data_IF_886657016279
#
_entry.id   IF_886657016279
#
_cell.length_a   1.000
_cell.length_b   1.000
_cell.length_c   1.000
_cell.angle_alpha   90.00
_cell.angle_beta   90.00
_cell.angle_gamma   90.00
#
_symmetry.space_group_name_H-M   'P 1'
#
loop_
_entity.id
_entity.type
_entity.pdbx_description
1 polymer ?
#
# COMPACT_ATOMS: atom_id res chain seq x y z
N UNK A 1 12.77 29.58 37.87
CA UNK A 1 11.98 28.18 38.10
C UNK A 1 11.82 27.44 36.98
N UNK A 2 11.65 26.19 37.13
CA UNK A 2 12.19 25.22 35.61
C UNK A 2 10.04 25.45 35.46
N UNK A 3 9.86 25.50 34.13
CA UNK A 3 8.54 25.48 33.37
C UNK A 3 8.08 24.06 32.69
N UNK A 4 7.23 23.38 33.06
CA UNK A 4 6.36 22.28 32.32
C UNK A 4 6.28 22.79 31.04
N UNK A 5 6.07 22.31 29.86
CA UNK A 5 5.60 22.25 28.92
C UNK A 5 5.17 21.16 28.32
N UNK A 6 3.88 21.18 28.61
CA UNK A 6 2.85 20.40 28.15
C UNK A 6 2.18 20.69 26.36
N UNK A 7 1.99 19.20 25.66
CA UNK A 7 1.07 19.50 24.92
C UNK A 7 0.33 20.69 24.26
N UNK A 8 0.42 21.12 23.69
CA UNK A 8 -0.94 22.18 23.33
C UNK A 8 -1.73 21.57 22.38
N UNK A 9 -3.14 22.26 22.33
CA UNK A 9 -3.97 21.86 21.55
C UNK A 9 -3.93 23.05 20.09
N UNK A 10 -3.57 22.51 19.06
CA UNK A 10 -3.18 23.11 17.94
C UNK A 10 -4.21 23.09 17.03
N UNK A 11 -5.40 22.38 16.94
CA UNK A 11 -6.23 22.19 16.31
C UNK A 11 -7.57 21.73 17.37
N UNK A 12 -8.92 22.08 17.03
CA UNK A 12 -10.31 21.79 17.50
C UNK A 12 -10.66 20.56 17.49
N UNK A 13 -10.04 19.57 16.58
CA UNK A 13 -10.41 18.12 16.81
C UNK A 13 -9.09 17.02 17.05
N UNK A 14 -8.05 17.69 17.82
CA UNK A 14 -6.67 16.85 18.15
C UNK A 14 -6.80 16.53 19.50
N UNK A 15 -6.56 15.43 19.61
CA UNK A 15 -6.68 14.87 20.45
C UNK A 15 -5.43 14.32 21.03
N UNK A 16 -4.32 14.24 20.30
CA UNK A 16 -2.64 13.51 20.38
C UNK A 16 -2.30 13.84 19.18
N UNK A 17 -0.67 14.24 19.24
CA UNK A 17 0.45 14.52 18.16
C UNK A 17 1.37 13.74 18.56
N UNK A 18 2.25 13.69 17.50
CA UNK A 18 3.71 13.39 16.98
C UNK A 18 4.89 14.18 17.29
N UNK A 19 5.69 14.08 18.10
CA UNK A 19 6.80 14.55 17.69
C UNK A 19 7.71 14.30 16.41
N UNK A 20 7.71 15.17 15.54
CA UNK A 20 8.24 14.42 14.25
C UNK A 20 9.42 14.74 14.02
N UNK A 21 10.39 15.75 15.04
CA UNK A 21 11.93 15.83 14.85
C UNK A 21 12.25 17.11 16.17
N UNK A 22 13.12 16.99 16.65
CA UNK A 22 13.56 17.79 17.72
C UNK A 22 14.72 18.54 17.09
N UNK A 23 14.89 19.85 17.21
CA UNK A 23 16.02 20.82 16.87
C UNK A 23 16.59 21.06 18.29
N UNK A 24 16.78 20.87 19.07
CA UNK A 24 17.25 20.81 20.35
C UNK A 24 17.22 19.35 21.26
N UNK A 25 18.76 19.69 21.83
CA UNK A 25 18.52 18.72 22.38
C UNK A 25 18.52 19.08 24.85
N UNK A 26 18.78 17.83 25.01
CA UNK A 26 18.68 17.74 26.63
C UNK A 26 20.20 18.75 26.99
N UNK A 27 20.37 19.85 27.47
CA UNK A 27 20.97 20.82 27.94
C UNK A 27 21.60 22.09 27.11
N UNK A 28 20.83 22.26 25.83
CA UNK A 28 20.69 23.16 24.98
C UNK A 28 19.98 24.39 25.64
N UNK A 29 20.57 25.82 25.61
CA UNK A 29 20.51 27.08 25.79
C UNK A 29 19.22 27.56 24.78
N UNK A 30 17.90 27.86 25.20
CA UNK A 30 16.46 27.82 24.20
C UNK A 30 16.17 29.18 24.26
N UNK A 31 15.92 30.05 23.87
CA UNK A 31 15.20 31.21 23.70
C UNK A 31 13.77 31.67 23.48
N UNK A 32 12.84 32.41 23.91
CA UNK A 32 11.87 32.56 23.95
C UNK A 32 11.47 32.80 22.18
N UNK A 33 10.26 32.18 21.77
CA UNK A 33 10.26 31.99 20.09
C UNK A 33 11.13 31.45 19.63
N UNK A 34 11.92 30.52 20.06
CA UNK A 34 13.09 29.93 19.06
C UNK A 34 12.45 28.16 19.23
N UNK A 35 12.50 27.86 18.03
CA UNK A 35 12.03 26.73 17.73
C UNK A 35 12.68 25.30 18.21
N UNK A 36 12.05 24.44 18.98
CA UNK A 36 12.12 23.18 19.62
C UNK A 36 11.95 21.69 19.37
N UNK A 37 10.99 21.79 18.78
CA UNK A 37 9.94 20.39 17.28
C UNK A 37 9.15 20.80 16.53
N UNK A 38 9.26 20.07 15.70
CA UNK A 38 8.15 19.57 14.87
C UNK A 38 7.08 18.47 15.22
N UNK A 39 5.86 19.56 15.52
CA UNK A 39 5.05 18.59 15.83
C UNK A 39 3.16 18.11 14.33
N UNK A 40 3.35 17.05 14.35
CA UNK A 40 2.32 16.71 13.35
C UNK A 40 1.12 16.25 14.09
N UNK A 41 0.56 16.73 13.22
CA UNK A 41 -0.93 16.90 13.95
C UNK A 41 -1.82 16.02 12.53
N UNK A 42 -3.26 15.84 12.86
CA UNK A 42 -4.37 15.10 12.07
C UNK A 42 -4.32 15.74 10.76
N UNK A 43 -3.86 17.15 10.73
CA UNK A 43 -3.68 18.30 9.82
C UNK A 43 -3.05 18.63 8.80
N UNK A 44 -1.92 18.89 9.54
CA UNK A 44 -0.26 19.53 9.38
C UNK A 44 0.05 19.15 10.25
N UNK A 45 1.97 19.44 9.65
CA UNK A 45 2.76 19.57 10.55
C UNK A 45 2.90 21.23 10.86
N UNK A 46 3.61 21.50 12.06
CA UNK A 46 3.50 22.70 12.88
C UNK A 46 4.67 22.80 13.56
N UNK A 47 4.97 24.04 13.63
CA UNK A 47 6.45 24.42 14.24
C UNK A 47 6.48 24.20 15.74
N UNK A 48 6.47 24.06 16.91
CA UNK A 48 6.61 24.00 18.13
C UNK A 48 7.51 24.85 18.59
N UNK A 49 7.52 26.22 19.00
CA UNK A 49 8.41 27.48 19.94
C UNK A 49 8.24 27.36 21.13
N UNK A 50 9.35 27.59 21.81
CA UNK A 50 9.50 27.79 23.29
C UNK A 50 9.08 29.04 23.82
N UNK A 51 7.85 29.02 24.92
CA UNK A 51 7.08 30.09 25.46
C UNK A 51 7.96 31.01 26.07
N UNK A 52 9.51 30.15 26.72
CA UNK A 52 10.00 30.91 27.78
C UNK A 52 11.69 30.85 27.53
N UNK A 53 12.88 31.89 28.17
CA UNK A 53 14.11 31.07 28.27
C UNK A 53 14.54 30.79 29.45
N UNK A 54 15.33 29.79 28.55
CA UNK A 54 15.93 28.70 29.35
C UNK A 54 16.99 27.85 29.14
N UNK A 55 17.24 26.30 29.83
CA UNK A 55 17.98 25.21 29.56
C UNK A 55 16.61 24.41 29.35
N UNK A 56 17.09 23.67 28.11
CA UNK A 56 16.23 22.21 28.04
C UNK A 56 16.77 21.51 29.26
N UNK A 57 16.04 20.77 30.04
CA UNK A 57 16.89 20.09 31.07
C UNK A 57 15.99 18.70 30.89
N UNK A 58 14.87 18.50 30.24
CA UNK A 58 14.13 17.31 30.25
C UNK A 58 13.21 17.26 28.67
N UNK A 59 13.56 15.64 28.02
CA UNK A 59 12.81 15.48 27.15
C UNK A 59 11.35 14.53 27.31
N UNK A 60 10.53 15.04 27.71
CA UNK A 60 9.30 13.63 27.77
C UNK A 60 8.85 12.28 26.85
N UNK A 61 8.94 12.95 25.71
CA UNK A 61 8.06 12.40 24.38
C UNK A 61 9.45 12.52 23.44
N UNK A 62 9.90 11.55 22.88
CA UNK A 62 11.06 11.09 21.81
C UNK A 62 10.62 11.21 20.67
N UNK A 63 11.71 11.20 19.86
CA UNK A 63 10.95 11.42 18.21
C UNK A 63 10.25 10.27 17.73
N UNK A 64 9.36 10.45 16.78
CA UNK A 64 8.54 9.74 16.28
C UNK A 64 7.33 9.07 17.21
N UNK A 65 7.08 10.11 18.69
CA UNK A 65 6.32 9.02 19.38
C UNK A 65 4.85 9.63 19.60
N UNK A 66 4.09 9.10 19.87
CA UNK A 66 2.56 10.32 20.25
C UNK A 66 2.60 10.50 21.76
N UNK A 67 2.25 11.75 21.59
CA UNK A 67 1.80 12.71 23.06
C UNK A 67 0.07 13.27 23.05
N UNK A 68 -0.58 13.06 24.27
CA UNK A 68 -1.71 13.52 24.27
C UNK A 68 -1.46 14.86 24.42
N UNK A 69 -2.89 15.51 24.20
CA UNK A 69 -3.21 16.90 25.07
C UNK A 69 -3.03 16.74 26.22
N UNK A 70 -1.80 18.08 26.67
CA UNK A 70 -1.44 17.73 28.11
C UNK A 70 -0.61 17.05 29.04
N UNK A 71 -0.09 15.91 27.78
CA UNK A 71 1.56 15.15 28.22
C UNK A 71 2.26 16.17 28.11
N UNK A 72 3.12 15.95 29.63
CA UNK A 72 4.75 16.83 29.29
C UNK A 72 5.74 16.43 28.31
N UNK A 73 5.83 17.38 27.25
CA UNK A 73 6.64 17.56 26.44
C UNK A 73 7.80 17.32 26.70
N UNK A 74 8.49 18.67 27.51
CA UNK A 74 9.37 19.07 27.68
C UNK A 74 9.42 19.84 28.84
N UNK A 75 11.04 19.94 29.56
CA UNK A 75 10.87 20.45 30.80
C UNK A 75 12.21 21.86 30.67
N UNK A 76 11.70 23.58 30.63
CA UNK A 76 13.12 24.34 30.87
C UNK A 76 13.11 24.89 31.52
N UNK A 77 14.27 25.12 32.12
CA UNK A 77 14.89 25.94 33.52
C UNK A 77 16.07 26.51 33.73
N UNK A 78 16.63 26.53 34.82
CA UNK A 78 18.07 26.82 34.67
C UNK A 78 18.92 25.70 35.25
N UNK A 79 20.25 25.81 34.54
CA UNK A 79 21.16 24.90 34.60
C UNK A 79 21.43 23.59 36.35
N UNK A 80 20.78 24.17 36.93
CA UNK A 80 21.02 23.56 38.36
C UNK A 80 20.02 22.95 39.25
N UNK A 81 19.04 22.89 38.17
CA UNK A 81 17.18 22.42 39.09
C UNK A 81 17.43 21.00 38.62
N UNK A 82 16.58 20.06 40.18
CA UNK A 82 16.43 18.93 40.05
C UNK A 82 14.97 18.50 39.26
N UNK A 83 15.37 18.13 38.04
CA UNK A 83 14.00 17.86 37.38
C UNK A 83 13.01 16.13 37.95
N UNK A 84 14.20 15.68 39.38
CA UNK A 84 13.37 14.33 39.76
C UNK A 84 12.19 14.56 40.31
N UNK A 85 12.37 15.98 41.43
CA UNK A 85 11.31 16.35 41.90
C UNK A 85 9.96 17.03 41.68
N UNK A 86 10.32 18.07 40.52
CA UNK A 86 9.29 18.75 39.25
C UNK A 86 8.38 17.71 38.65
N UNK A 87 9.10 16.56 37.77
CA UNK A 87 8.30 15.26 37.39
C UNK A 87 7.67 14.08 38.46
N UNK A 88 8.02 14.35 39.93
CA UNK A 88 7.05 13.82 40.88
C UNK A 88 6.21 14.62 41.11
N UNK A 89 6.00 16.02 41.39
CA UNK A 89 5.02 16.67 41.70
C UNK A 89 4.08 17.01 40.45
N UNK A 90 4.26 16.85 39.14
CA UNK A 90 3.57 17.06 38.14
C UNK A 90 2.66 15.61 37.44
N UNK A 91 3.20 14.82 38.04
CA UNK A 91 2.71 13.13 38.37
C UNK A 91 1.66 12.81 39.28
N UNK A 92 1.84 14.00 40.53
CA UNK A 92 0.72 14.03 41.12
C UNK A 92 -0.64 14.79 41.16
N UNK A 93 -0.37 15.58 40.09
CA UNK A 93 -1.67 16.08 39.82
C UNK A 93 -2.44 15.91 38.69
N UNK A 94 -1.94 14.59 37.92
CA UNK A 94 -2.73 13.98 36.63
C UNK A 94 -3.14 12.18 36.87
N UNK A 95 -3.62 12.06 38.51
CA UNK A 95 -4.42 11.19 38.37
C UNK A 95 -5.82 11.47 38.98
N UNK A 96 -6.54 11.05 37.39
CA UNK A 96 -7.91 11.31 37.53
C UNK A 96 -8.56 11.37 36.38
N UNK A 97 -8.19 9.94 36.11
CA UNK A 97 -8.85 9.72 34.73
C UNK A 97 -8.27 8.14 34.27
N UNK A 98 -8.79 6.16 34.81
CA UNK A 98 -8.15 5.73 33.72
C UNK A 98 -6.72 4.87 34.28
N UNK A 99 -6.95 3.81 35.04
CA UNK A 99 -6.80 2.62 35.25
C UNK A 99 -6.94 1.49 33.91
N UNK A 100 -5.39 1.02 33.29
CA UNK A 100 -6.20 0.26 32.79
C UNK A 100 -4.53 -0.80 32.42
N UNK A 101 -4.58 -1.49 33.13
CA UNK A 101 -3.73 -2.95 33.62
C UNK A 101 -3.08 -3.14 32.26
N UNK A 102 -1.59 -3.29 31.56
CA UNK A 102 -1.23 -4.25 30.88
C UNK A 102 0.15 -4.97 32.10
N UNK A 103 0.45 -5.87 32.18
CA UNK A 103 1.36 -6.43 33.02
C UNK A 103 2.46 -7.10 32.23
N UNK A 104 3.82 -6.36 32.91
CA UNK A 104 5.15 -7.01 32.14
C UNK A 104 5.32 -8.00 33.33
N UNK A 105 5.81 -9.51 32.81
CA UNK A 105 6.08 -10.36 33.11
C UNK A 105 7.30 -10.10 32.33
N UNK A 106 8.60 -10.08 32.92
CA UNK A 106 9.79 -10.46 33.64
C UNK A 106 11.02 -11.61 32.90
N UNK A 107 11.66 -11.05 32.21
CA UNK A 107 12.97 -11.84 32.52
C UNK A 107 13.58 -13.22 32.31
N UNK A 108 14.27 -13.24 31.95
CA UNK A 108 15.57 -14.22 31.97
C UNK A 108 16.63 -14.78 30.90
N UNK A 109 17.82 -14.00 31.02
CA UNK A 109 18.43 -14.53 30.02
C UNK A 109 19.33 -16.20 30.59
N UNK A 110 19.60 -17.04 29.44
CA UNK A 110 21.42 -17.40 30.15
C UNK A 110 22.18 -17.43 29.19
N UNK A 111 23.12 -16.74 29.74
CA UNK A 111 24.54 -17.04 29.53
C UNK A 111 25.48 -18.09 28.79
N UNK A 112 26.14 -17.26 28.45
CA UNK A 112 27.50 -18.08 26.80
C UNK A 112 27.68 -19.06 27.86
N UNK A 113 28.13 -19.82 27.33
CA UNK A 113 29.48 -21.14 27.48
C UNK A 113 29.95 -21.60 26.64
N UNK A 114 31.05 -21.01 25.77
CA UNK A 114 31.60 -21.47 24.67
C UNK A 114 32.91 -22.80 25.44
N UNK A 115 33.46 -23.85 25.40
CA UNK A 115 34.34 -23.92 25.29
C UNK A 115 35.38 -24.70 24.02
N UNK A 116 36.73 -23.98 23.70
CA UNK A 116 37.63 -24.67 22.97
C UNK A 116 38.16 -25.63 24.24
N UNK A 117 39.16 -26.47 22.55
CA UNK A 117 40.06 -27.43 23.34
C UNK A 117 40.17 -28.37 21.94
N UNK A 118 41.13 -27.76 21.20
CA UNK A 118 42.05 -28.38 20.75
C UNK A 118 42.00 -29.99 20.85
N UNK A 119 42.71 -30.95 19.99
CA UNK A 119 43.12 -32.01 19.86
C UNK A 119 43.91 -32.58 18.74
N UNK A 120 45.18 -32.33 18.19
CA UNK A 120 45.63 -32.58 16.72
C UNK A 120 45.81 -34.11 17.33
N UNK A 121 45.53 -34.47 15.87
CA UNK A 121 46.24 -35.89 16.34
C UNK A 121 46.33 -36.63 14.39
N UNK A 122 47.70 -36.13 14.15
CA UNK A 122 48.11 -36.67 12.89
C UNK A 122 47.92 -38.30 12.62
N UNK A 123 47.48 -38.82 11.45
CA UNK A 123 47.46 -40.17 11.44
C UNK A 123 47.95 -40.53 9.85
N UNK A 124 48.95 -41.06 9.91
CA UNK A 124 49.61 -41.78 9.02
C UNK A 124 49.23 -42.71 7.60
N UNK A 125 49.59 -42.38 6.43
CA UNK A 125 49.34 -42.96 5.37
C UNK A 125 49.65 -44.24 4.92
N UNK A 126 48.62 -45.26 5.54
CA UNK A 126 48.44 -46.89 5.06
C UNK A 126 47.73 -47.55 4.43
N UNK A 127 48.16 -47.20 3.11
CA UNK A 127 46.33 -47.46 2.16
C UNK A 127 46.49 -48.74 2.25
N UNK A 128 44.96 -49.99 2.44
CA UNK A 128 45.08 -51.53 2.54
C UNK A 128 45.32 -51.85 1.02
N UNK A 129 46.11 -52.83 0.65
CA UNK A 129 46.21 -53.62 -0.29
C UNK A 129 44.71 -54.67 -0.55
N UNK A 130 44.63 -53.59 -1.61
CA UNK A 130 42.99 -54.00 -2.30
C UNK A 130 43.56 -55.62 -2.56
N UNK A 131 42.72 -56.86 -2.59
CA UNK A 131 42.74 -57.82 -3.05
C UNK A 131 41.84 -58.18 -4.32
N UNK A 132 41.95 -58.06 -5.66
CA UNK A 132 41.25 -57.80 -6.50
C UNK A 132 41.71 -58.77 -7.67
N UNK A 133 40.71 -59.71 -8.61
CA UNK A 133 40.87 -61.11 -9.24
C UNK A 133 41.04 -60.51 -10.69
N UNK A 134 42.16 -60.70 -11.49
CA UNK A 134 42.41 -60.32 -12.62
C UNK A 134 41.38 -59.64 -13.47
N UNK A 135 40.17 -60.99 -13.90
CA UNK A 135 38.95 -60.12 -14.30
C UNK A 135 38.33 -59.45 -14.11
N UNK A 136 38.13 -59.18 -12.28
CA UNK A 136 37.33 -57.77 -12.11
C UNK A 136 38.28 -56.43 -12.32
N UNK A 137 39.60 -56.72 -12.34
CA UNK A 137 40.68 -55.69 -12.73
C UNK A 137 40.14 -55.34 -14.49
N UNK A 138 40.32 -55.77 -15.10
CA UNK A 138 39.89 -55.66 -16.51
C UNK A 138 38.38 -54.83 -16.79
N UNK A 139 37.70 -55.63 -15.82
CA UNK A 139 36.00 -55.26 -15.99
C UNK A 139 35.76 -53.47 -15.03
N UNK A 140 36.91 -53.33 -14.49
CA UNK A 140 36.63 -52.03 -13.56
C UNK A 140 37.50 -51.48 -14.48
N UNK A 141 38.54 -51.77 -14.83
CA UNK A 141 39.08 -50.31 -15.97
C UNK A 141 37.82 -50.29 -17.15
N UNK A 142 36.88 -51.35 -17.65
CA UNK A 142 36.07 -51.19 -19.02
C UNK A 142 34.82 -50.38 -18.59
N UNK A 143 34.51 -50.37 -17.18
CA UNK A 143 33.28 -49.86 -16.55
C UNK A 143 33.52 -48.68 -15.80
N UNK A 144 34.93 -48.24 -15.84
CA UNK A 144 35.51 -46.51 -15.28
C UNK A 144 34.77 -46.94 -13.56
N UNK A 145 35.03 -48.10 -13.16
CA UNK A 145 34.63 -48.16 -11.70
C UNK A 145 35.64 -48.06 -10.85
N UNK A 146 35.95 -47.08 -9.68
CA UNK A 146 36.80 -47.36 -8.51
C UNK A 146 36.68 -48.59 -7.19
N UNK A 147 37.53 -49.23 -7.77
CA UNK A 147 37.77 -50.39 -6.69
C UNK A 147 37.94 -50.39 -5.45
N UNK A 148 38.50 -49.16 -4.97
CA UNK A 148 38.22 -48.66 -3.70
C UNK A 148 37.02 -48.91 -2.93
N UNK A 149 35.72 -48.41 -4.02
CA UNK A 149 34.60 -48.21 -3.28
C UNK A 149 33.45 -49.45 -3.77
N UNK A 150 34.23 -50.56 -3.63
CA UNK A 150 33.19 -52.03 -3.98
C UNK A 150 34.20 -52.79 -2.81
N UNK A 151 33.08 -53.70 -1.68
CA UNK A 151 33.63 -54.68 -1.23
C UNK A 151 33.27 -55.88 -2.09
N UNK A 152 34.60 -56.32 -1.99
CA UNK A 152 34.89 -57.80 -2.57
C UNK A 152 34.20 -58.78 -1.49
N UNK A 153 33.08 -59.79 -2.06
CA UNK A 153 32.76 -60.58 -1.33
C UNK A 153 33.60 -62.30 -1.57
N UNK A 154 34.52 -62.26 -1.97
CA UNK A 154 36.07 -62.87 -2.71
C UNK A 154 36.44 -63.79 -1.23
N UNK A 155 37.27 -65.20 -1.37
CA UNK A 155 37.98 -65.60 -0.29
C UNK A 155 39.00 -64.27 0.26
N UNK A 156 39.20 -64.09 1.44
CA UNK A 156 39.72 -63.17 2.00
C UNK A 156 39.19 -61.46 1.55
N UNK A 157 38.21 -61.44 1.56
CA UNK A 157 37.80 -60.20 0.93
C UNK A 157 38.53 -59.51 -0.48
N UNK A 158 38.92 -60.39 -1.47
CA UNK A 158 38.96 -60.15 -2.80
C UNK A 158 37.36 -59.82 -3.68
N UNK A 159 37.70 -58.87 -4.26
CA UNK A 159 37.04 -57.90 -5.17
C UNK A 159 36.46 -59.10 -5.85
N UNK A 160 35.68 -60.00 -6.58
CA UNK A 160 35.30 -60.81 -7.38
C UNK A 160 34.25 -60.36 -8.64
N UNK A 161 34.32 -61.12 -9.78
CA UNK A 161 33.36 -59.96 -11.07
C UNK A 161 32.10 -59.76 -10.86
N UNK A 162 31.14 -60.56 -9.67
CA UNK A 162 30.00 -60.34 -9.16
C UNK A 162 29.41 -59.34 -8.53
N UNK A 163 30.61 -58.90 -7.73
CA UNK A 163 30.85 -57.53 -6.91
C UNK A 163 30.46 -56.21 -7.87
N UNK A 164 30.83 -56.59 -8.89
CA UNK A 164 31.29 -55.16 -10.12
C UNK A 164 29.79 -55.36 -10.64
N UNK A 165 29.38 -56.42 -11.12
CA UNK A 165 27.63 -56.17 -11.47
C UNK A 165 26.93 -55.84 -10.92
N UNK A 166 26.64 -56.47 -9.59
CA UNK A 166 26.02 -55.33 -8.38
C UNK A 166 26.19 -54.43 -8.10
N UNK A 167 27.61 -53.58 -7.91
CA UNK A 167 28.29 -52.52 -7.79
C UNK A 167 27.09 -51.65 -9.18
N UNK A 168 27.41 -52.48 -10.53
CA UNK A 168 26.89 -51.32 -11.82
C UNK A 168 25.43 -51.79 -11.86
N UNK A 169 24.44 -52.45 -11.11
CA UNK A 169 23.25 -52.43 -10.89
C UNK A 169 22.66 -51.06 -9.73
N UNK A 170 23.48 -51.11 -9.11
CA UNK A 170 23.20 -49.95 -7.96
C UNK A 170 23.79 -48.84 -8.43
N UNK A 171 24.75 -48.97 -9.33
CA UNK A 171 24.53 -47.29 -10.20
C UNK A 171 23.47 -46.75 -10.71
N UNK A 172 22.79 -47.84 -11.60
CA UNK A 172 21.21 -47.33 -12.70
C UNK A 172 20.22 -47.22 -12.00
N UNK A 173 19.85 -47.42 -10.53
CA UNK A 173 18.97 -46.93 -9.47
C UNK A 173 19.70 -45.91 -8.81
N UNK A 174 20.36 -45.38 -8.78
CA UNK A 174 20.81 -44.31 -8.29
C UNK A 174 20.77 -43.05 -9.41
N UNK A 175 20.41 -43.06 -10.98
CA UNK A 175 20.21 -42.08 -11.67
C UNK A 175 18.80 -41.68 -12.05
N UNK A 176 18.20 -42.36 -10.96
CA UNK A 176 16.39 -42.02 -10.82
C UNK A 176 16.33 -41.29 -9.06
N UNK A 177 17.47 -40.58 -8.61
CA UNK A 177 17.55 -39.64 -7.66
C UNK A 177 17.61 -38.54 -8.12
N UNK A 178 16.19 -37.78 -8.83
CA UNK A 178 15.87 -36.54 -8.20
C UNK A 178 16.61 -35.76 -7.61
N UNK A 179 17.63 -35.10 -7.95
CA UNK A 179 18.84 -33.82 -7.40
C UNK A 179 17.94 -33.00 -6.23
N UNK A 180 17.73 -33.95 -5.29
CA UNK A 180 17.48 -32.77 -3.56
C UNK A 180 18.46 -32.18 -3.72
N UNK A 181 18.51 -31.18 -4.65
CA UNK A 181 19.06 -30.20 -4.10
C UNK A 181 17.73 -28.77 -3.65
N UNK A 182 17.11 -29.38 -3.49
CA UNK A 182 15.91 -28.90 -2.94
C UNK A 182 16.41 -28.51 -1.18
N UNK A 183 17.65 -28.31 -0.71
CA UNK A 183 18.63 -27.66 0.02
C UNK A 183 17.43 -26.89 1.21
N UNK A 184 17.37 -27.68 2.50
CA UNK A 184 16.91 -26.56 3.48
C UNK A 184 15.97 -25.81 3.64
N UNK A 185 15.24 -25.74 2.72
CA UNK A 185 13.90 -24.83 2.99
C UNK A 185 13.64 -24.92 4.27
N UNK A 186 14.24 -24.32 5.30
CA UNK A 186 13.71 -24.18 6.81
C UNK A 186 12.40 -23.49 6.53
N UNK A 187 11.86 -24.32 7.04
CA UNK A 187 10.06 -24.09 7.09
C UNK A 187 9.70 -23.44 8.31
N UNK A 188 10.59 -22.12 8.16
CA UNK A 188 10.56 -21.18 9.58
C UNK A 188 9.73 -20.29 9.04
N UNK A 189 8.87 -20.13 9.90
CA UNK A 189 8.08 -18.76 9.46
C UNK A 189 8.70 -17.29 9.88
N UNK A 190 8.46 -16.43 9.01
CA UNK A 190 9.27 -15.41 8.86
C UNK A 190 7.96 -14.13 8.41
N UNK A 191 8.04 -13.34 9.07
CA UNK A 191 7.38 -11.83 9.23
C UNK A 191 7.93 -10.80 9.53
N UNK A 192 7.58 -9.77 8.96
CA UNK A 192 8.04 -8.26 9.05
C UNK A 192 7.08 -7.40 9.32
N UNK A 193 6.74 -7.37 10.54
CA UNK A 193 5.95 -6.43 11.28
C UNK A 193 6.51 -4.21 10.83
N UNK A 194 5.69 -4.32 10.39
CA UNK A 194 6.08 -2.65 9.62
C UNK A 194 4.42 -1.50 9.68
N UNK A 195 5.01 -0.99 10.64
CA UNK A 195 4.17 0.61 11.24
C UNK A 195 3.63 1.09 10.60
N UNK A 196 2.16 1.41 10.49
CA UNK A 196 0.94 2.34 9.57
C UNK A 196 1.32 3.31 9.52
N UNK A 197 1.96 3.68 8.00
CA UNK A 197 2.12 5.46 8.05
C UNK A 197 0.76 6.21 8.32
N UNK A 198 1.05 7.45 9.01
CA UNK A 198 -0.34 8.30 9.47
C UNK A 198 -1.24 8.24 7.78
N UNK A 199 -0.39 8.97 6.65
CA UNK A 199 -1.80 8.93 6.00
C UNK A 199 -2.17 7.13 5.64
N UNK A 200 -1.35 6.05 5.80
CA UNK A 200 -2.31 4.94 5.46
C UNK A 200 -3.26 4.70 6.56
N UNK A 201 -3.01 5.44 7.61
CA UNK A 201 -3.83 5.26 8.75
C UNK A 201 -4.99 5.67 8.87
N UNK A 202 -4.89 7.18 8.13
CA UNK A 202 -5.94 8.14 7.72
C UNK A 202 -7.05 7.57 6.72
N UNK A 203 -6.68 7.32 5.79
CA UNK A 203 -7.08 6.58 4.50
C UNK A 203 -8.02 5.80 5.31
N UNK A 204 -7.51 4.46 6.06
CA UNK A 204 -7.99 3.54 6.65
C UNK A 204 -9.18 3.85 7.41
N UNK A 205 -8.86 5.25 8.24
CA UNK A 205 -10.01 5.60 9.08
C UNK A 205 -11.45 5.89 7.90
N UNK A 206 -10.78 6.67 7.09
CA UNK A 206 -12.19 7.57 5.96
C UNK A 206 -12.71 5.99 5.62
N UNK A 207 -12.24 5.21 4.86
CA UNK A 207 -12.61 4.33 4.03
C UNK A 207 -13.68 3.38 5.32
N UNK A 208 -13.35 3.39 6.37
CA UNK A 208 -14.18 2.10 7.32
C UNK A 208 -15.10 2.72 7.71
N UNK A 209 -14.80 4.07 7.86
CA UNK A 209 -16.36 5.59 7.96
C UNK A 209 -17.06 5.05 6.91
N UNK A 210 -16.62 5.47 6.06
CA UNK A 210 -17.42 5.52 4.18
C UNK A 210 -18.18 4.02 4.32
N UNK A 211 -17.87 2.91 4.13
CA UNK A 211 -18.40 1.87 4.57
C UNK A 211 -18.86 1.08 5.44
N UNK A 212 -19.40 1.58 6.62
CA UNK A 212 -19.58 1.85 8.09
C UNK A 212 -21.44 2.36 7.57
N UNK A 213 -21.15 3.74 7.25
CA UNK A 213 -22.02 4.54 7.41
C UNK A 213 -22.57 4.70 6.39
N UNK A 214 -22.38 4.56 5.09
CA UNK A 214 -22.90 4.40 3.71
C UNK A 214 -23.81 3.08 3.20
N UNK A 215 -25.12 3.15 3.46
CA UNK A 215 -25.65 1.40 2.55
C UNK A 215 -25.19 1.63 1.13
N UNK A 216 -24.24 1.43 0.90
CA UNK A 216 -23.42 1.06 -0.26
C UNK A 216 -24.67 0.01 -1.68
N UNK A 217 -25.08 0.11 -2.67
CA UNK A 217 -25.55 -0.54 -3.72
C UNK A 217 -24.49 -0.60 -4.71
N UNK A 218 -24.77 -1.61 -5.88
CA UNK A 218 -23.78 -1.53 -7.09
C UNK A 218 -24.71 -1.54 -8.15
N UNK A 219 -24.39 -1.19 -9.28
CA UNK A 219 -25.33 -1.33 -10.60
C UNK A 219 -24.01 -1.45 -11.53
N UNK A 220 -23.89 -2.41 -12.30
CA UNK A 220 -22.67 -2.72 -13.53
C UNK A 220 -23.99 -2.23 -14.82
N UNK A 221 -22.61 -2.43 -15.75
CA UNK A 221 -23.47 -2.51 -17.21
C UNK A 221 -22.37 -2.46 -17.98
N UNK A 222 -22.83 -3.21 -19.18
CA UNK A 222 -21.61 -2.71 -20.27
C UNK A 222 -21.43 -2.04 -21.22
N UNK A 223 -20.58 -1.98 -21.70
CA UNK A 223 -20.24 -0.57 -23.13
C UNK A 223 -20.04 -1.59 -24.31
N UNK A 224 -20.47 -0.89 -25.32
CA UNK A 224 -19.39 -0.87 -26.14
C UNK A 224 -18.71 0.33 -26.81
N UNK A 225 -16.98 0.03 -26.71
CA UNK A 225 -16.05 1.20 -27.00
C UNK A 225 -15.47 1.45 -28.36
N UNK A 226 -16.05 0.48 -28.96
CA UNK A 226 -15.18 0.80 -30.59
C UNK A 226 -15.43 2.21 -30.83
N UNK A 227 -17.04 2.39 -30.64
CA UNK A 227 -16.83 4.14 -31.41
C UNK A 227 -16.33 5.13 -30.30
N UNK A 228 -15.65 4.95 -29.69
CA UNK A 228 -14.62 5.77 -28.54
C UNK A 228 -13.27 5.23 -28.89
N UNK A 229 -12.94 4.27 -29.41
CA UNK A 229 -11.50 4.07 -29.49
C UNK A 229 -11.29 4.61 -31.16
N UNK A 230 -12.29 5.04 -31.81
CA UNK A 230 -12.64 5.50 -33.59
C UNK A 230 -12.03 7.02 -32.87
N UNK A 231 -12.90 7.31 -32.21
CA UNK A 231 -13.27 8.81 -32.16
C UNK A 231 -11.71 9.08 -31.12
N UNK A 232 -11.65 8.21 -30.40
CA UNK A 232 -9.97 8.77 -29.73
C UNK A 232 -8.94 9.25 -31.01
N UNK A 233 -8.59 8.00 -31.80
CA UNK A 233 -7.81 8.32 -32.77
C UNK A 233 -8.00 9.56 -33.78
N UNK A 234 -9.46 9.62 -33.84
CA UNK A 234 -9.29 11.20 -34.82
C UNK A 234 -9.36 12.25 -33.95
N UNK A 235 -9.47 12.56 -33.02
CA UNK A 235 -9.12 13.60 -32.21
C UNK A 235 -7.77 13.86 -31.67
N UNK A 236 -6.77 12.55 -31.60
CA UNK A 236 -5.36 12.68 -31.61
C UNK A 236 -4.62 12.77 -32.72
N UNK A 237 -5.07 12.81 -34.00
CA UNK A 237 -4.92 13.11 -35.41
C UNK A 237 -4.57 14.66 -35.46
N UNK A 238 -5.52 15.23 -35.13
CA UNK A 238 -5.85 16.62 -35.01
C UNK A 238 -5.49 17.70 -33.75
N UNK A 239 -4.98 17.28 -32.25
CA UNK A 239 -4.70 17.40 -31.64
C UNK A 239 -3.66 17.31 -30.13
N UNK A 240 -2.64 18.40 -30.42
CA UNK A 240 -1.61 18.81 -30.19
C UNK A 240 -1.09 18.29 -28.67
N UNK A 241 -1.94 17.82 -28.15
CA UNK A 241 -2.11 17.17 -26.38
C UNK A 241 -3.09 16.01 -27.24
N UNK A 242 -1.81 14.70 -26.56
CA UNK A 242 -2.36 13.34 -26.10
C UNK A 242 -3.69 13.10 -25.26
N UNK A 243 -4.72 12.77 -25.66
CA UNK A 243 -5.67 12.31 -25.35
C UNK A 243 -6.01 11.53 -25.09
N UNK A 244 -5.95 10.71 -23.41
CA UNK A 244 -6.41 9.28 -22.98
C UNK A 244 -7.54 8.77 -23.44
N UNK A 245 -8.15 7.16 -22.71
CA UNK A 245 -9.77 6.86 -22.85
C UNK A 245 -10.55 7.86 -21.63
N UNK A 246 -9.44 7.97 -20.36
CA UNK A 246 -9.48 8.41 -19.31
C UNK A 246 -9.63 9.39 -19.31
N UNK A 247 -9.53 11.17 -20.10
CA UNK A 247 -10.18 11.83 -20.04
C UNK A 247 -10.78 12.26 -21.07
N UNK A 248 -11.63 11.40 -21.90
CA UNK A 248 -12.65 11.40 -23.22
C UNK A 248 -13.79 10.87 -21.93
N UNK A 249 -13.79 9.83 -21.09
CA UNK A 249 -14.55 9.07 -19.96
C UNK A 249 -15.28 10.63 -18.84
N UNK A 250 -13.62 11.29 -18.08
CA UNK A 250 -14.28 12.46 -17.86
C UNK A 250 -15.43 13.37 -18.37
N UNK A 251 -15.11 13.48 -19.49
CA UNK A 251 -15.63 14.06 -19.99
C UNK A 251 -17.40 14.18 -20.51
N UNK A 252 -17.54 12.62 -20.80
CA UNK A 252 -18.31 11.85 -21.16
C UNK A 252 -19.58 11.86 -19.78
N UNK A 253 -18.93 11.43 -18.59
CA UNK A 253 -19.37 11.03 -17.16
C UNK A 253 -20.07 12.62 -16.73
N UNK A 254 -19.23 13.86 -16.56
CA UNK A 254 -19.69 15.13 -16.42
C UNK A 254 -21.08 15.64 -17.86
N UNK A 255 -21.02 15.02 -18.67
CA UNK A 255 -22.03 15.43 -19.62
C UNK A 255 -23.51 14.41 -18.87
N UNK A 256 -23.35 13.30 -18.40
CA UNK A 256 -24.45 12.44 -17.93
C UNK A 256 -24.88 12.92 -16.93
N UNK A 257 -23.73 13.47 -15.59
CA UNK A 257 -24.18 14.26 -14.36
C UNK A 257 -24.92 15.24 -14.73
N UNK A 258 -24.60 16.15 -15.96
CA UNK A 258 -25.52 17.46 -16.06
C UNK A 258 -26.74 17.04 -16.51
N UNK A 259 -27.30 15.68 -16.98
CA UNK A 259 -28.53 15.00 -17.16
C UNK A 259 -29.34 14.49 -16.04
N UNK A 260 -28.44 14.06 -14.99
CA UNK A 260 -29.06 13.62 -13.98
C UNK A 260 -28.29 13.93 -12.83
N UNK A 261 -28.56 14.88 -12.60
CA UNK A 261 -28.48 15.66 -11.67
C UNK A 261 -28.40 15.31 -9.72
N UNK A 262 -29.17 14.58 -9.61
CA UNK A 262 -29.26 13.62 -8.50
C UNK A 262 -28.52 12.44 -8.21
N UNK A 263 -27.24 12.16 -9.24
CA UNK A 263 -26.34 11.28 -8.98
C UNK A 263 -25.41 12.41 -8.52
N UNK A 264 -25.28 13.42 -8.45
CA UNK A 264 -24.22 14.49 -8.09
C UNK A 264 -24.97 15.31 -6.57
N UNK A 265 -24.74 14.19 -6.16
CA UNK A 265 -25.36 14.48 -3.96
C UNK A 265 -24.33 14.02 -3.15
N UNK A 266 -24.99 14.86 -2.16
CA UNK A 266 -24.11 14.25 -0.63
C UNK A 266 -25.01 14.30 -0.06
N UNK A 267 -24.88 13.60 1.08
CA UNK A 267 -26.09 13.27 2.46
C UNK A 267 -25.49 13.78 3.46
N UNK A 268 -25.76 15.10 4.14
CA UNK A 268 -24.86 15.99 4.93
C UNK A 268 -26.11 15.58 6.67
N UNK A 269 -26.51 14.30 6.79
CA UNK A 269 -26.79 13.47 7.62
C UNK A 269 -28.69 14.00 7.82
N UNK A 270 -29.26 15.30 8.41
CA UNK A 270 -30.33 15.61 8.03
C UNK A 270 -30.66 16.49 6.88
N UNK A 271 -29.85 16.97 5.89
CA UNK A 271 -30.01 17.01 4.00
C UNK A 271 -29.53 16.34 3.20
N UNK A 272 -30.01 16.77 2.12
CA UNK A 272 -29.71 16.46 0.87
C UNK A 272 -29.22 17.45 0.40
N UNK A 273 -27.44 17.77 -0.24
CA UNK A 273 -27.11 18.38 -0.72
C UNK A 273 -27.30 18.18 -2.61
N UNK A 274 -27.56 19.15 -3.50
CA UNK A 274 -26.96 19.09 -5.01
C UNK A 274 -26.90 19.64 -5.28
N UNK A 275 -25.40 19.04 -5.65
CA UNK A 275 -24.52 19.96 -6.54
C UNK A 275 -24.58 20.52 -7.35
N UNK A 276 -24.60 21.88 -8.19
CA UNK A 276 -24.90 22.46 -9.15
C UNK A 276 -23.32 22.82 -9.90
N UNK A 277 -22.45 22.50 -9.52
CA UNK A 277 -21.28 22.29 -10.02
C UNK A 277 -20.30 20.99 -10.09
N UNK A 278 -20.10 20.57 -11.44
CA UNK A 278 -19.87 19.15 -11.47
C UNK A 278 -18.02 19.13 -11.53
N UNK A 279 -17.47 18.32 -10.54
CA UNK A 279 -16.29 18.46 -10.04
C UNK A 279 -15.79 16.86 -9.92
N UNK A 280 -14.74 16.44 -10.86
CA UNK A 280 -14.36 15.06 -10.96
C UNK A 280 -13.09 14.54 -10.07
N UNK A 281 -13.26 14.09 -9.15
CA UNK A 281 -12.18 13.21 -8.47
C UNK A 281 -11.85 12.35 -9.18
N UNK A 282 -10.64 11.88 -9.73
CA UNK A 282 -9.69 11.00 -10.33
C UNK A 282 -9.01 10.45 -8.91
N UNK A 283 -9.01 8.73 -8.99
CA UNK A 283 -8.74 7.94 -8.21
C UNK A 283 -7.02 7.57 -8.45
N UNK A 284 -5.51 8.09 -8.29
CA UNK A 284 -5.11 7.76 -8.32
C UNK A 284 -3.84 7.01 -7.43
N UNK A 285 -3.58 5.87 -8.04
CA UNK A 285 -2.51 5.15 -7.20
C UNK A 285 -1.07 5.48 -7.30
N UNK A 286 -0.71 5.01 -5.66
CA UNK A 286 0.88 5.57 -5.72
C UNK A 286 1.23 4.88 -4.73
N UNK A 287 2.66 5.02 -4.30
CA UNK A 287 3.29 3.54 -3.43
C UNK A 287 2.65 3.39 -2.15
N UNK A 288 2.52 4.68 -1.65
CA UNK A 288 2.11 5.04 0.02
C UNK A 288 0.49 4.87 0.17
N UNK A 289 -0.23 5.18 -1.41
CA UNK A 289 -1.79 4.78 -0.94
C UNK A 289 -2.38 5.45 -2.39
N UNK A 290 -3.35 6.19 -1.88
CA UNK A 290 -4.58 6.41 -3.21
C UNK A 290 -4.79 8.02 -2.86
N UNK A 291 -4.46 8.66 -3.81
CA UNK A 291 -4.97 9.90 -4.07
C UNK A 291 -6.39 10.26 -5.15
N UNK A 292 -7.13 11.48 -4.68
CA UNK A 292 -7.72 11.85 -5.28
C UNK A 292 -8.08 13.47 -5.77
N UNK A 293 -7.06 13.60 -6.89
CA UNK A 293 -7.03 15.20 -7.54
C UNK A 293 -8.46 15.21 -7.93
N UNK A 294 -9.19 16.29 -8.22
CA UNK A 294 -10.17 17.01 -8.45
C UNK A 294 -10.01 17.63 -10.04
N UNK A 295 -10.42 17.35 -10.78
CA UNK A 295 -10.80 18.24 -12.06
C UNK A 295 -12.56 19.08 -11.75
N UNK A 296 -11.71 20.49 -11.40
CA UNK A 296 -12.95 21.35 -11.51
C UNK A 296 -13.63 21.67 -12.78
N UNK A 297 -15.07 22.01 -12.83
CA UNK A 297 -15.77 21.69 -13.77
C UNK A 297 -15.31 21.47 -14.85
N UNK A 298 -15.66 20.24 -14.73
CA UNK A 298 -15.44 19.09 -15.49
C UNK A 298 -16.16 19.02 -16.82
N UNK A 299 -17.14 19.87 -17.04
CA UNK A 299 -18.48 19.90 -18.10
C UNK A 299 -18.26 20.88 -18.92
N UNK A 300 -17.64 22.01 -18.31
CA UNK A 300 -17.19 23.23 -19.13
C UNK A 300 -15.42 23.31 -19.92
N UNK A 301 -15.11 22.52 -19.44
CA UNK A 301 -14.03 22.18 -20.30
C UNK A 301 -13.57 21.12 -21.36
N UNK A 302 -13.09 21.44 -22.78
CA UNK A 302 -12.47 20.57 -23.63
C UNK A 302 -11.65 19.17 -23.24
N UNK A 303 -11.67 18.19 -24.13
CA UNK A 303 -11.38 17.13 -23.92
C UNK A 303 -9.70 17.62 -23.73
N UNK A 304 -8.83 18.18 -24.53
CA UNK A 304 -7.51 19.01 -24.82
C UNK A 304 -6.84 19.68 -23.10
N UNK A 305 -8.23 20.40 -22.54
CA UNK A 305 -7.96 20.85 -21.53
C UNK A 305 -8.11 20.14 -19.88
N UNK A 306 -8.94 19.49 -20.34
CA UNK A 306 -9.52 18.46 -18.99
C UNK A 306 -7.47 17.21 -19.47
N UNK A 307 -7.24 16.75 -20.76
CA UNK A 307 -6.01 15.88 -20.97
C UNK A 307 -4.81 16.56 -20.05
N UNK A 308 -4.93 17.74 -20.43
CA UNK A 308 -4.05 18.62 -20.00
C UNK A 308 -3.40 18.82 -18.21
N UNK A 309 -4.65 19.16 -17.32
CA UNK A 309 -4.94 19.15 -16.29
C UNK A 309 -4.95 17.92 -15.44
N UNK A 310 -4.87 17.04 -16.11
CA UNK A 310 -4.89 15.33 -15.60
C UNK A 310 -3.42 14.84 -15.64
N UNK A 311 -2.74 15.19 -16.70
CA UNK A 311 -1.17 15.25 -16.96
C UNK A 311 -0.59 16.21 -15.67
N UNK A 312 -1.05 17.39 -15.19
CA UNK A 312 -0.57 18.55 -14.20
C UNK A 312 -0.86 17.70 -12.96
N UNK A 313 -2.06 17.16 -12.48
CA UNK A 313 -2.38 16.64 -11.68
C UNK A 313 -1.57 15.41 -10.69
N UNK A 314 -1.52 14.36 -12.17
CA UNK A 314 -0.74 13.16 -11.94
C UNK A 314 0.97 13.48 -11.83
N UNK A 315 1.66 14.44 -12.30
CA UNK A 315 3.13 14.85 -11.83
C UNK A 315 2.73 15.69 -10.92
N UNK A 316 2.27 16.45 -10.24
CA UNK A 316 2.06 16.65 -8.94
C UNK A 316 1.67 15.48 -8.11
N UNK A 317 1.01 14.51 -8.08
CA UNK A 317 0.73 13.33 -7.61
C UNK A 317 1.63 12.19 -6.72
N UNK A 318 2.49 12.41 -8.64
CA UNK A 318 4.03 11.27 -8.33
C UNK A 318 5.17 12.28 -7.56
N UNK A 319 5.02 13.88 -8.20
CA UNK A 319 6.16 14.14 -6.89
C UNK A 319 5.98 14.44 -5.78
N UNK A 320 4.49 14.11 -5.08
CA UNK A 320 3.99 14.80 -3.73
C UNK A 320 3.81 16.51 -3.26
N UNK A 321 3.48 17.20 -4.71
CA UNK A 321 3.13 18.39 -4.94
C UNK A 321 2.01 19.08 -4.36
N UNK A 322 0.76 17.49 -4.19
CA UNK A 322 -0.69 18.02 -4.39
C UNK A 322 -0.69 19.23 -3.21
N UNK A 323 -1.79 20.09 -3.19
CA UNK A 323 -2.13 21.18 -2.57
C UNK A 323 -3.30 20.38 -1.59
N UNK A 324 -4.18 21.00 -1.11
CA UNK A 324 -5.13 20.21 0.14
C UNK A 324 -6.28 20.95 -0.97
N UNK A 325 -6.19 21.87 -1.97
CA UNK A 325 -7.09 22.88 -2.92
C UNK A 325 -7.36 21.56 -4.22
N UNK A 326 -5.98 21.32 -4.06
CA UNK A 326 -5.80 20.22 -5.64
C UNK A 326 -6.95 18.94 -5.21
N UNK A 327 -7.14 18.07 -4.10
CA UNK A 327 -7.93 17.20 -3.77
C UNK A 327 -9.06 17.21 -2.92
N UNK A 328 -9.60 18.40 -2.73
CA UNK A 328 -10.99 18.66 -1.93
C UNK A 328 -12.08 19.24 -2.87
N UNK A 329 -12.71 18.60 -2.66
CA UNK A 329 -14.22 19.37 -3.13
C UNK A 329 -14.66 19.19 -4.49
N UNK A 330 -14.47 17.21 -4.78
CA UNK A 330 -14.45 16.57 -6.11
C UNK A 330 -16.80 16.47 -5.39
N UNK A 331 -17.00 16.32 -6.38
CA UNK A 331 -18.50 16.38 -5.95
C UNK A 331 -18.81 14.65 -6.64
N UNK A 332 -18.24 14.08 -7.52
CA UNK A 332 -18.10 12.73 -7.88
C UNK A 332 -16.76 12.07 -8.08
N UNK A 333 -16.65 10.78 -8.28
CA UNK A 333 -15.13 10.22 -8.28
C UNK A 333 -15.36 9.00 -9.36
N UNK A 334 -14.00 9.20 -10.04
CA UNK A 334 -14.17 8.13 -11.22
C UNK A 334 -12.11 7.03 -10.39
N UNK A 335 -12.90 6.28 -10.40
CA UNK A 335 -11.46 4.94 -10.18
C UNK A 335 -11.68 3.98 -11.62
N UNK A 336 -10.27 4.30 -11.94
CA UNK A 336 -9.90 3.06 -13.53
C UNK A 336 -8.78 2.30 -13.08
N UNK A 337 -9.38 0.73 -13.19
CA UNK A 337 -8.59 -0.38 -12.70
C UNK A 337 -8.01 -0.91 -14.29
N UNK A 338 -8.57 -0.50 -15.62
CA UNK A 338 -8.53 -0.55 -16.90
C UNK A 338 -6.88 -0.89 -16.82
N UNK A 339 -6.39 -0.20 -16.61
CA UNK A 339 -5.10 -0.68 -17.46
C UNK A 339 -4.13 -1.80 -16.66
N UNK A 340 -4.90 -2.06 -15.06
CA UNK A 340 -4.76 -3.28 -14.51
C UNK A 340 -5.21 -4.72 -15.15
N UNK A 341 -5.64 -4.56 -16.11
CA UNK A 341 -6.26 -5.56 -16.95
C UNK A 341 -7.81 -6.42 -16.00
N UNK A 342 -8.24 -5.12 -15.33
CA UNK A 342 -9.63 -5.56 -14.17
C UNK A 342 -10.35 -5.40 -14.92
N UNK A 343 -11.69 -6.44 -14.76
CA UNK A 343 -12.41 -6.61 -15.56
C UNK A 343 -13.60 -5.84 -15.23
N UNK A 344 -14.04 -5.91 -14.42
CA UNK A 344 -15.14 -4.95 -13.36
C UNK A 344 -14.54 -5.32 -11.59
N UNK A 345 -15.00 -3.99 -10.93
CA UNK A 345 -14.72 -3.87 -9.34
C UNK A 345 -15.78 -2.77 -9.09
N UNK A 346 -15.79 -2.85 -7.44
CA UNK A 346 -16.77 -1.95 -7.10
C UNK A 346 -15.95 -1.39 -6.07
N UNK A 347 -16.02 -0.22 -5.96
CA UNK A 347 -14.96 0.98 -5.23
C UNK A 347 -16.20 1.42 -3.95
N UNK A 348 -15.52 1.82 -2.47
CA UNK A 348 -16.08 2.84 -1.62
C UNK A 348 -15.89 4.22 -1.91
N UNK A 349 -17.55 4.40 -2.00
CA UNK A 349 -17.63 5.89 -1.79
C UNK A 349 -16.79 6.80 -0.87
N UNK A 350 -15.87 7.75 -1.80
CA UNK A 350 -15.14 8.86 -0.80
C UNK A 350 -16.42 10.22 -0.43
N UNK A 351 -16.54 9.91 0.85
CA UNK A 351 -17.38 10.84 1.45
C UNK A 351 -16.85 12.13 1.29
N UNK A 352 -17.74 13.38 0.96
CA UNK A 352 -19.48 13.49 1.12
C UNK A 352 -19.52 12.59 0.00
N UNK A 353 -19.24 12.40 -1.02
CA UNK A 353 -19.81 12.15 -2.92
C UNK A 353 -20.95 11.16 -2.33
N UNK A 354 -21.60 10.93 -3.65
CA UNK A 354 -22.64 10.05 -3.05
C UNK A 354 -22.32 8.75 -4.15
N UNK A 355 -21.69 9.10 -5.72
CA UNK A 355 -21.26 8.03 -6.22
C UNK A 355 -20.27 7.81 -6.30
N UNK A 356 -19.50 7.02 -7.24
CA UNK A 356 -18.54 6.31 -7.50
C UNK A 356 -18.35 5.44 -8.56
N UNK A 357 -17.31 6.29 -9.60
CA UNK A 357 -17.70 4.89 -11.01
C UNK A 357 -16.46 4.50 -10.97
N UNK A 358 -17.12 3.10 -11.23
CA UNK A 358 -15.39 1.84 -11.09
C UNK A 358 -15.72 1.80 -13.10
N UNK A 359 -13.97 1.51 -13.49
CA UNK A 359 -13.89 1.64 -14.75
C UNK A 359 -13.54 0.17 -14.88
N UNK A 360 -13.18 -0.40 -15.47
CA UNK A 360 -13.18 -1.71 -15.92
C UNK A 360 -11.82 -2.16 -17.48
N UNK A 361 -11.37 -2.86 -17.77
CA UNK A 361 -10.50 -3.24 -18.79
C UNK A 361 -11.49 -2.70 -19.95
N UNK A 362 -11.06 -2.63 -21.25
CA UNK A 362 -11.25 -2.36 -22.88
C UNK A 362 -10.75 -3.91 -23.11
N UNK A 363 -12.14 -4.69 -23.25
CA UNK A 363 -11.45 -5.82 -23.77
C UNK A 363 -12.35 -6.42 -25.33
N UNK A 364 -11.50 -6.71 -26.19
CA UNK A 364 -11.66 -7.55 -27.36
C UNK A 364 -12.17 -9.00 -27.13
N UNK A 365 -13.87 -8.91 -27.20
CA UNK A 365 -14.81 -10.47 -27.28
C UNK A 365 -15.61 -10.54 -28.35
N UNK A 366 -15.55 -11.75 -28.35
CA UNK A 366 -16.85 -11.97 -29.13
C UNK A 366 -18.19 -11.32 -28.85
N UNK A 367 -19.39 -10.19 -29.70
CA UNK A 367 -20.44 -9.90 -29.73
C UNK A 367 -21.25 -10.13 -31.03
N UNK A 368 -22.34 -10.04 -30.74
CA UNK A 368 -23.72 -10.09 -31.55
C UNK A 368 -23.48 -8.73 -32.16
N UNK A 369 -23.47 -8.23 -33.40
CA UNK A 369 -23.83 -6.81 -34.30
C UNK A 369 -24.51 -7.52 -35.41
N UNK A 370 -25.68 -6.51 -35.55
CA UNK A 370 -26.35 -7.30 -36.58
C UNK A 370 -26.82 -8.56 -37.49
N UNK A 371 -26.38 -9.44 -36.09
CA UNK A 371 -26.92 -11.01 -36.15
C UNK A 371 -25.38 -11.87 -36.43
N UNK A 372 -24.50 -11.10 -36.70
CA UNK A 372 -23.11 -12.10 -37.07
C UNK A 372 -22.39 -11.71 -35.51
N UNK A 373 -21.32 -12.78 -35.31
CA UNK A 373 -20.18 -12.78 -34.23
C UNK A 373 -19.25 -11.69 -34.55
N UNK A 374 -19.24 -11.00 -34.14
CA UNK A 374 -17.52 -10.15 -34.66
C UNK A 374 -16.56 -10.02 -33.41
N UNK A 375 -15.70 -9.56 -33.16
CA UNK A 375 -14.70 -9.41 -32.58
C UNK A 375 -15.28 -7.57 -32.01
N UNK A 376 -15.54 -7.48 -30.80
CA UNK A 376 -16.18 -5.64 -30.30
C UNK A 376 -15.37 -5.58 -28.84
N UNK A 377 -14.78 -4.52 -28.22
CA UNK A 377 -14.27 -3.53 -27.85
C UNK A 377 -15.48 -3.45 -26.34
N UNK A 378 -15.09 -3.96 -25.60
CA UNK A 378 -16.41 -3.89 -24.42
C UNK A 378 -15.14 -3.20 -23.33
N UNK A 379 -16.20 -2.17 -22.18
CA UNK A 379 -15.72 -2.17 -21.16
C UNK A 379 -16.63 -2.54 -20.10
N UNK A 380 -16.77 -2.82 -18.87
CA UNK A 380 -17.64 -2.87 -17.58
C UNK A 380 -16.91 -1.52 -16.99
N UNK A 381 -18.31 -1.09 -16.79
CA UNK A 381 -18.59 0.27 -15.76
C UNK A 381 -19.60 -0.38 -14.63
N UNK A 382 -19.08 0.15 -13.15
CA UNK A 382 -19.84 -0.76 -11.92
C UNK A 382 -20.02 0.89 -11.35
N UNK A 383 -21.44 1.34 -10.92
CA UNK A 383 -21.82 2.61 -10.81
C UNK A 383 -21.56 1.62 -8.76
N UNK A 384 -21.32 2.72 -7.88
CA UNK A 384 -21.43 2.71 -6.52
C UNK A 384 -22.39 3.55 -5.82
N UNK A 385 -23.23 3.61 -5.74
CA UNK A 385 -24.15 4.91 -4.67
C UNK A 385 -24.31 4.05 -3.28
N UNK A 386 -24.48 5.77 -3.04
CA UNK A 386 -25.29 5.26 -1.39
C UNK A 386 -27.02 5.76 -1.68
N UNK A 387 -27.42 4.89 -0.83
CA UNK A 387 -28.96 4.60 -1.07
C UNK A 387 -30.50 5.29 -0.52
N UNK A 388 -28.90 6.48 0.59
CA UNK A 388 -30.01 7.46 1.04
C UNK A 388 -29.77 8.88 0.35
N UNK A 389 -29.14 8.89 -1.09
CA UNK A 389 -29.69 9.80 -1.46
C UNK A 389 -30.02 9.61 -3.29
N UNK A 390 -29.14 8.40 -3.83
CA UNK A 390 -29.49 7.69 -5.23
C UNK A 390 -30.12 6.41 -4.67
N UNK A 391 -31.45 6.08 -5.56
CA UNK A 391 -31.88 5.15 -5.56
C UNK A 391 -31.70 4.30 -6.92
N UNK A 392 -32.15 3.07 -6.72
CA UNK A 392 -31.73 2.36 -7.60
C UNK A 392 -32.05 2.78 -9.24
N UNK A 393 -33.22 3.13 -9.65
CA UNK A 393 -34.00 3.60 -10.85
C UNK A 393 -33.19 4.82 -11.42
N UNK A 394 -32.58 6.05 -10.71
CA UNK A 394 -32.00 6.71 -10.50
C UNK A 394 -30.36 6.82 -11.37
N UNK A 395 -29.43 5.80 -10.33
CA UNK A 395 -28.04 5.48 -11.05
C UNK A 395 -28.34 4.29 -11.76
N UNK A 396 -29.69 3.88 -12.03
CA UNK A 396 -29.89 2.86 -13.58
C UNK A 396 -29.91 3.57 -14.65
N UNK A 397 -30.84 4.84 -14.69
CA UNK A 397 -30.84 5.99 -15.49
C UNK A 397 -29.87 6.42 -15.65
N UNK A 398 -29.06 7.24 -14.99
CA UNK A 398 -27.99 7.72 -15.00
C UNK A 398 -26.44 6.53 -16.08
N UNK A 399 -26.36 5.59 -15.80
CA UNK A 399 -25.65 4.56 -16.32
C UNK A 399 -26.22 4.27 -17.56
N UNK A 400 -27.74 4.22 -17.98
CA UNK A 400 -28.38 4.18 -19.58
C UNK A 400 -27.89 5.09 -20.09
N UNK A 401 -27.62 6.61 -19.82
CA UNK A 401 -27.45 7.65 -20.40
C UNK A 401 -26.04 7.96 -20.34
N UNK A 402 -24.91 7.83 -19.72
CA UNK A 402 -23.43 7.32 -19.83
C UNK A 402 -23.00 6.58 -20.84
N UNK A 403 -24.09 5.03 -20.97
CA UNK A 403 -23.51 3.75 -22.03
C UNK A 403 -24.46 4.15 -23.59
N UNK A 404 -25.61 5.37 -23.41
CA UNK A 404 -26.08 5.91 -25.09
C UNK A 404 -24.87 7.20 -25.19
N UNK A 405 -24.31 7.69 -24.83
CA UNK A 405 -23.75 8.68 -25.03
C UNK A 405 -21.78 7.68 -25.24
N UNK A 406 -21.73 7.13 -24.73
CA UNK A 406 -20.15 6.79 -24.87
C UNK A 406 -20.40 5.72 -25.97
N UNK A 407 -21.54 5.11 -26.24
CA UNK A 407 -21.03 4.36 -27.52
C UNK A 407 -22.08 5.10 -28.68
N UNK A 408 -22.59 6.32 -28.59
CA UNK A 408 -22.78 7.40 -29.65
C UNK A 408 -21.99 8.72 -29.23
N UNK A 409 -21.02 8.82 -29.16
CA UNK A 409 -20.37 10.05 -29.01
C UNK A 409 -20.76 11.37 -29.29
N UNK A 410 -21.24 11.15 -30.48
CA UNK A 410 -21.57 12.70 -31.17
C UNK A 410 -23.06 13.26 -30.36
N UNK A 411 -23.35 12.44 -29.90
CA UNK A 411 -24.42 12.98 -28.71
C UNK A 411 -24.07 14.04 -27.97
N UNK A 412 -22.49 14.02 -27.85
CA UNK A 412 -22.02 15.23 -26.85
C UNK A 412 -21.98 16.99 -27.45
N UNK A 413 -22.07 16.40 -28.60
CA UNK A 413 -22.27 17.64 -29.22
C UNK A 413 -23.52 18.16 -29.78
N UNK A 414 -25.12 17.59 -29.21
CA UNK A 414 -26.36 17.63 -28.83
C UNK A 414 -27.11 18.35 -27.32
#
# INVERSE_FOLDING_TARGET
MAEIIKMPKMSDTMEKGVISTWFKNIGDTVKCGELLAEIETDKATMDFESPEDGVLLYIGVMQKQEAYINDIIAIIGTKDEDVTEILKAAKSQSNGASQSRIQVSGTEEPSVCNPESLIDAKKENSSPRLFVSPVARSMAKTMNLDLATVIGTGISGRVIKRDLDSASHNRKSQELFIDSSYSNVTNKESYEDVAVSNIRATIAKRLTESKNTIPHFYLTTSVDMDNIVILRSSINDISSVKISVNDILIKFVAAAIKMHPEVNAACLGDKIRYNKHIHIGIAIAVKEGLYVPVVRFADNKSFSTIATEVLLLRKKTEGKLLKNEDIRGSTFTISNLGMFGIEAFAAIINPPESCILSIGAISQIPVIKNGNIIPGNVMKLTLSCDHRTVDGAIGASFLRTLKSLLENPMQLLL
#
